data_IF_577073802162
#
_entry.id   IF_577073802162
#
_cell.length_a   1.000
_cell.length_b   1.000
_cell.length_c   1.000
_cell.angle_alpha   90.00
_cell.angle_beta   90.00
_cell.angle_gamma   90.00
#
_symmetry.space_group_name_H-M   'P 1'
#
loop_
_entity.id
_entity.type
_entity.pdbx_description
1 polymer ?
#
# COMPACT_ATOMS: atom_id res chain seq x y z
N UNK A 1 10.74 -31.68 11.44
CA UNK A 1 11.62 -30.35 11.03
C UNK A 1 11.06 -29.67 10.08
N UNK A 2 10.72 -28.32 9.72
CA UNK A 2 10.11 -27.66 9.06
C UNK A 2 11.03 -27.76 7.21
N UNK A 3 10.35 -28.41 6.20
CA UNK A 3 10.99 -28.37 4.77
C UNK A 3 11.95 -26.82 4.36
N UNK A 4 13.18 -26.76 4.08
CA UNK A 4 13.41 -25.88 3.94
C UNK A 4 13.23 -24.93 2.50
N UNK A 5 12.65 -26.10 1.60
CA UNK A 5 11.72 -25.31 0.41
C UNK A 5 10.93 -24.50 0.84
N UNK A 6 10.06 -25.00 1.65
CA UNK A 6 8.62 -24.36 2.38
C UNK A 6 9.08 -23.20 3.19
N UNK A 7 10.08 -23.15 3.68
CA UNK A 7 10.70 -22.04 4.46
C UNK A 7 10.83 -20.89 3.64
N UNK A 8 11.32 -21.03 2.60
CA UNK A 8 11.94 -20.43 1.05
C UNK A 8 10.54 -19.68 0.88
N UNK A 9 9.93 -20.80 0.14
CA UNK A 9 8.72 -19.76 -0.59
C UNK A 9 7.53 -19.04 0.40
N UNK A 10 7.50 -19.19 1.92
CA UNK A 10 6.93 -18.12 3.12
C UNK A 10 7.72 -16.88 2.85
N UNK A 11 8.89 -16.60 2.38
CA UNK A 11 9.65 -15.93 2.61
C UNK A 11 9.63 -15.04 1.21
N UNK A 12 9.49 -15.56 0.45
CA UNK A 12 9.34 -15.17 -1.02
C UNK A 12 7.78 -14.25 -0.97
N UNK A 13 6.78 -14.58 -0.20
CA UNK A 13 5.33 -14.64 -0.41
C UNK A 13 5.53 -13.09 0.69
N UNK A 14 6.39 -13.41 1.82
CA UNK A 14 6.18 -11.79 2.66
C UNK A 14 7.01 -10.81 2.20
N UNK A 15 8.36 -11.02 1.24
CA UNK A 15 8.39 -9.93 0.14
C UNK A 15 7.56 -9.38 -0.97
N UNK A 16 6.93 -10.26 -1.57
CA UNK A 16 6.00 -9.66 -2.62
C UNK A 16 5.08 -8.82 -1.25
N UNK A 17 4.58 -9.03 -0.04
CA UNK A 17 3.68 -8.55 0.62
C UNK A 17 4.43 -7.33 0.82
N UNK A 18 5.59 -6.60 1.40
CA UNK A 18 6.42 -5.87 1.59
C UNK A 18 6.25 -5.00 0.35
N UNK A 19 6.76 -4.93 -0.90
CA UNK A 19 6.73 -4.63 -1.85
C UNK A 19 5.20 -4.18 -2.80
N UNK A 20 4.41 -4.99 -2.46
CA UNK A 20 2.74 -4.48 -2.23
C UNK A 20 2.44 -3.36 -1.77
N UNK A 21 2.92 -3.11 -0.35
CA UNK A 21 2.48 -1.96 0.73
C UNK A 21 3.31 -0.75 0.20
N UNK A 22 4.53 -0.89 0.17
CA UNK A 22 5.53 0.45 -0.49
C UNK A 22 4.88 0.68 -1.21
N UNK A 23 4.35 -0.13 -2.30
CA UNK A 23 4.16 0.86 -3.94
C UNK A 23 2.38 1.02 -3.53
N UNK A 24 1.66 0.65 -3.06
CA UNK A 24 0.28 1.85 -2.56
C UNK A 24 1.10 2.69 -1.50
N UNK A 25 1.77 2.80 -0.71
CA UNK A 25 2.12 4.19 0.37
C UNK A 25 2.85 4.83 -0.71
N UNK A 26 3.87 4.59 -1.34
CA UNK A 26 4.50 5.60 -2.72
C UNK A 26 3.50 6.44 -3.46
N UNK A 27 2.29 5.76 -3.80
CA UNK A 27 1.32 5.98 -4.70
C UNK A 27 -0.09 6.91 -3.96
N UNK A 28 -0.25 6.39 -2.33
CA UNK A 28 -1.31 7.13 -1.55
C UNK A 28 -0.18 8.84 -1.50
N UNK A 29 1.30 8.67 -1.03
CA UNK A 29 2.06 9.96 -0.93
C UNK A 29 2.04 10.76 -2.01
N UNK A 30 2.35 10.02 -3.32
CA UNK A 30 2.08 11.18 -4.35
C UNK A 30 0.70 12.04 -5.07
N UNK A 31 -0.20 11.27 -4.46
CA UNK A 31 -1.54 11.42 -4.71
C UNK A 31 -1.74 12.33 -3.36
N UNK A 32 -1.20 12.62 -2.04
CA UNK A 32 -1.40 13.37 -1.25
C UNK A 32 -0.89 14.98 -1.34
N UNK A 33 0.43 14.68 -2.20
CA UNK A 33 1.13 15.56 -2.48
C UNK A 33 0.65 16.33 -3.46
N UNK A 34 -0.03 15.85 -4.76
CA UNK A 34 -0.84 16.52 -5.61
C UNK A 34 -1.73 17.10 -4.53
N UNK A 35 -2.77 16.84 -4.02
CA UNK A 35 -3.92 17.25 -3.58
C UNK A 35 -3.48 18.73 -2.73
N UNK A 36 -2.46 18.71 -2.05
CA UNK A 36 -2.42 19.51 -1.05
C UNK A 36 -1.61 20.67 -2.37
N UNK A 37 -1.16 20.46 -3.45
CA UNK A 37 -0.96 21.53 -4.06
C UNK A 37 -2.14 22.07 -5.07
N UNK A 38 -3.39 21.60 -5.31
CA UNK A 38 -4.95 21.58 -6.22
C UNK A 38 -5.08 22.44 -5.17
N UNK A 39 -5.45 22.19 -3.83
CA UNK A 39 -5.85 23.22 -2.23
C UNK A 39 -5.28 24.43 -2.54
N UNK A 40 -3.90 24.38 -2.84
CA UNK A 40 -3.39 25.84 -2.63
C UNK A 40 -3.50 26.42 -4.13
N UNK A 41 -3.69 26.64 -5.00
CA UNK A 41 -4.24 26.54 -6.32
C UNK A 41 -5.58 27.08 -6.20
N UNK A 42 -6.59 26.55 -5.55
CA UNK A 42 -7.99 26.60 -5.35
C UNK A 42 -8.76 25.86 -6.47
N UNK A 43 -7.99 24.96 -7.16
CA UNK A 43 -8.48 23.81 -8.23
C UNK A 43 -9.50 22.79 -7.74
N UNK A 44 -10.81 23.67 -7.00
CA UNK A 44 -11.52 23.15 -6.46
C UNK A 44 -12.45 21.35 -6.99
N UNK A 45 -12.39 21.14 -8.52
CA UNK A 45 -12.70 19.92 -9.03
C UNK A 45 -11.47 19.00 -9.05
N UNK A 46 -10.16 19.58 -9.33
CA UNK A 46 -9.02 18.44 -8.87
C UNK A 46 -8.91 18.08 -7.99
N UNK A 47 -9.33 18.86 -6.50
CA UNK A 47 -9.05 18.66 -5.60
C UNK A 47 -9.92 17.37 -5.20
N UNK A 48 -11.32 17.48 -5.55
CA UNK A 48 -12.31 16.22 -5.14
C UNK A 48 -11.60 15.52 -6.00
N UNK A 49 -11.83 15.04 -6.83
CA UNK A 49 -11.25 14.10 -7.82
C UNK A 49 -9.70 13.42 -6.93
N UNK A 50 -8.96 14.13 -6.73
CA UNK A 50 -7.97 13.53 -5.98
C UNK A 50 -8.01 13.06 -4.75
N UNK A 51 -9.06 13.68 -3.71
CA UNK A 51 -9.22 13.02 -2.94
C UNK A 51 -10.04 11.83 -2.71
N UNK A 52 -10.96 11.45 -3.80
CA UNK A 52 -11.52 10.15 -3.77
C UNK A 52 -10.68 9.15 -4.08
N UNK A 53 -9.93 9.42 -5.10
CA UNK A 53 -8.73 8.69 -5.49
C UNK A 53 -7.56 8.09 -4.14
N UNK A 54 -7.25 9.88 -3.40
CA UNK A 54 -6.36 9.15 -2.01
C UNK A 54 -7.45 8.43 -1.39
N UNK A 55 -8.33 8.09 -1.16
CA UNK A 55 -9.01 7.86 -0.02
C UNK A 55 -9.16 6.33 -0.83
N UNK A 56 -9.56 5.91 -2.17
CA UNK A 56 -8.92 4.46 -2.44
C UNK A 56 -7.63 3.78 -2.57
N UNK A 57 -6.71 4.73 -2.69
CA UNK A 57 -5.10 4.31 -2.12
C UNK A 57 -5.40 4.61 -0.93
N UNK A 58 -5.67 4.68 0.19
CA UNK A 58 -5.76 4.35 1.52
C UNK A 58 -6.27 2.81 1.77
N UNK A 59 -7.40 2.76 1.29
CA UNK A 59 -8.02 1.48 1.58
C UNK A 59 -7.34 0.23 0.62
N UNK A 60 -6.92 0.62 -0.59
CA UNK A 60 -5.89 -0.31 -0.79
C UNK A 60 -4.66 -0.93 -0.05
N UNK A 61 -4.09 0.39 0.73
CA UNK A 61 -3.12 0.20 1.56
C UNK A 61 -3.15 -0.67 2.69
N UNK A 62 -4.58 -0.36 3.29
CA UNK A 62 -4.88 -1.04 4.08
C UNK A 62 -5.25 -2.51 3.93
N UNK A 63 -6.29 -2.79 2.82
CA UNK A 63 -5.66 -4.50 2.48
C UNK A 63 -4.64 -4.43 2.19
N UNK A 64 -3.69 -4.36 1.44
CA UNK A 64 -1.94 -4.58 1.77
C UNK A 64 -1.36 -5.17 2.84
N UNK A 65 -1.31 -4.12 4.35
CA UNK A 65 -1.13 -4.22 5.42
C UNK A 65 -1.85 -5.47 5.88
N UNK A 66 -2.86 -5.63 5.66
CA UNK A 66 -3.76 -6.94 6.37
C UNK A 66 -2.98 -8.39 5.90
N UNK A 67 -2.66 -8.21 4.51
CA UNK A 67 -2.64 -9.15 3.78
C UNK A 67 -0.81 -9.38 4.15
N UNK A 68 0.28 -7.92 5.05
CA UNK A 68 1.46 -8.43 5.20
C UNK A 68 1.45 -9.24 6.56
N UNK A 69 0.59 -8.49 7.16
CA UNK A 69 0.18 -9.08 8.66
C UNK A 69 0.35 -11.02 8.57
N UNK A 70 -0.79 -11.03 7.86
CA UNK A 70 -0.98 -12.76 7.96
C UNK A 70 0.38 -13.23 6.87
N UNK A 71 1.07 -12.45 6.48
CA UNK A 71 2.12 -13.30 5.56
C UNK A 71 3.35 -13.36 6.76
N UNK A 72 3.39 -12.33 7.35
CA UNK A 72 4.82 -12.39 8.77
C UNK A 72 4.70 -13.48 9.51
N UNK A 73 2.78 -13.53 10.18
CA UNK A 73 2.04 -14.86 10.95
C UNK A 73 2.71 -16.34 10.14
N UNK A 74 2.99 -16.43 9.16
CA UNK A 74 2.87 -17.70 8.22
C UNK A 74 4.40 -17.95 8.25
N UNK A 75 5.46 -16.62 8.24
CA UNK A 75 6.69 -16.87 8.27
C UNK A 75 7.40 -17.12 9.86
N UNK A 76 6.74 -16.35 10.82
CA UNK A 76 7.10 -16.82 12.41
C UNK A 76 6.85 -17.95 12.71
#
# INVERSE_FOLDING_TARGET
MVDPVEKLKKKEKLQIAERKVEKAWVRASKINKKLKRAKKNDEKEISSNLKDKLQDAFKRLKRNKKELKHAERKVS
#
